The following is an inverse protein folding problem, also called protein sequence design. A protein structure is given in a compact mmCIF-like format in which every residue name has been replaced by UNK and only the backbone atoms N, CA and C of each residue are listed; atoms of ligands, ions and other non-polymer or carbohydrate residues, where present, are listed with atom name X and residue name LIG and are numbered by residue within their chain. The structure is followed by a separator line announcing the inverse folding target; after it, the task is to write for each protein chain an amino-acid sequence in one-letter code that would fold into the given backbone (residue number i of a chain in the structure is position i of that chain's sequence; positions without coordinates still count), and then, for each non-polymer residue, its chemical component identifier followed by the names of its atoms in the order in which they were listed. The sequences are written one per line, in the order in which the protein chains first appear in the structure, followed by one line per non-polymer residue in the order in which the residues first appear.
data_IF_499205452746
#
_entry.id   IF_499205452746
#
_cell.length_a   1.000
_cell.length_b   1.000
_cell.length_c   1.000
_cell.angle_alpha   90.00
_cell.angle_beta   90.00
_cell.angle_gamma   90.00
#
_symmetry.space_group_name_H-M   'P 1'
#
loop_
_entity.id
_entity.type
_entity.pdbx_description
1 polymer ?
#
# COMPACT_ATOMS: atom_id res chain seq x y z
N UNK A 1 -9.05 -5.17 -19.21
CA UNK A 1 -8.93 -6.08 -17.91
C UNK A 1 -8.29 -5.44 -16.89
N UNK A 2 -8.81 -4.73 -15.71
CA UNK A 2 -7.38 -4.31 -14.55
C UNK A 2 -7.22 -5.44 -13.60
N UNK A 3 -6.04 -5.20 -12.80
CA UNK A 3 -5.68 -6.24 -11.64
C UNK A 3 -5.46 -7.54 -11.72
N UNK A 4 -5.20 -7.96 -13.09
CA UNK A 4 -5.30 -9.51 -13.57
C UNK A 4 -6.37 -10.88 -13.28
N UNK A 5 -7.41 -9.96 -13.04
CA UNK A 5 -8.62 -10.65 -13.59
C UNK A 5 -8.70 -11.47 -14.60
N UNK A 6 -9.17 -12.69 -15.47
CA UNK A 6 -9.49 -13.45 -16.43
C UNK A 6 -10.68 -13.93 -15.82
N UNK A 7 -11.68 -13.89 -17.03
CA UNK A 7 -12.85 -14.82 -17.31
C UNK A 7 -12.97 -15.94 -16.24
N UNK A 8 -14.06 -16.11 -15.37
CA UNK A 8 -13.97 -17.29 -14.19
C UNK A 8 -13.03 -17.02 -13.20
N UNK A 9 -12.22 -16.60 -12.88
CA UNK A 9 -11.67 -15.90 -11.79
C UNK A 9 -12.62 -14.71 -10.44
N UNK A 10 -12.78 -15.62 -9.45
CA UNK A 10 -13.39 -14.54 -8.28
C UNK A 10 -12.17 -13.51 -7.65
N UNK A 11 -11.13 -13.79 -7.77
CA UNK A 11 -10.25 -13.06 -7.29
C UNK A 11 -9.15 -13.31 -7.98
N UNK A 12 -7.49 -12.25 -7.86
CA UNK A 12 -6.29 -12.51 -8.31
C UNK A 12 -5.41 -12.27 -7.46
N UNK A 13 -3.88 -12.31 -7.06
CA UNK A 13 -3.06 -12.08 -6.06
C UNK A 13 -2.23 -11.48 -7.22
N UNK A 14 -1.37 -10.20 -6.57
CA UNK A 14 -0.67 -9.51 -6.97
C UNK A 14 0.25 -9.53 -5.85
N UNK A 15 2.33 -9.76 -6.77
CA UNK A 15 2.87 -10.13 -5.43
C UNK A 15 3.26 -8.33 -5.55
N UNK A 16 3.66 -7.19 -4.62
CA UNK A 16 3.90 -6.50 -3.85
C UNK A 16 5.78 -6.57 -3.51
N UNK A 17 6.24 -5.53 -3.40
CA UNK A 17 7.49 -6.06 -2.67
C UNK A 17 7.33 -5.76 -0.71
N UNK A 18 6.22 -5.58 -0.14
CA UNK A 18 5.98 -5.76 1.33
C UNK A 18 4.92 -7.12 1.61
N UNK A 19 3.74 -7.48 0.74
CA UNK A 19 3.22 -8.29 1.03
C UNK A 19 2.22 -8.69 -0.13
N UNK A 20 1.89 -9.70 -0.44
CA UNK A 20 1.07 -9.81 -1.40
C UNK A 20 -0.50 -9.70 -0.92
N UNK A 21 -0.80 -9.01 -2.51
CA UNK A 21 -2.53 -8.18 -2.10
C UNK A 21 -3.25 -8.99 -2.93
N UNK A 22 -4.22 -8.96 -2.40
CA UNK A 22 -5.23 -10.20 -3.03
C UNK A 22 -6.41 -9.08 -3.44
N UNK A 23 -6.81 -9.06 -5.06
CA UNK A 23 -7.53 -8.33 -5.15
C UNK A 23 -8.94 -9.43 -5.94
N UNK A 24 -9.98 -9.26 -5.09
CA UNK A 24 -11.28 -9.59 -5.48
C UNK A 24 -12.25 -8.85 -6.23
N UNK A 25 -13.04 -9.68 -6.71
CA UNK A 25 -13.99 -8.99 -8.00
C UNK A 25 -15.21 -8.44 -7.58
N UNK A 26 -15.96 -8.68 -6.25
CA UNK A 26 -17.11 -7.90 -5.71
C UNK A 26 -16.29 -7.03 -5.01
N UNK A 27 -15.00 -6.55 -4.32
CA UNK A 27 -14.63 -5.50 -3.77
C UNK A 27 -14.55 -4.49 -5.09
N UNK A 28 -14.00 -4.94 -5.87
CA UNK A 28 -13.73 -4.29 -7.21
C UNK A 28 -14.93 -3.41 -7.93
N UNK A 29 -15.63 -4.25 -8.09
CA UNK A 29 -16.55 -3.54 -8.95
C UNK A 29 -17.60 -2.84 -8.18
N UNK A 30 -17.96 -2.87 -6.56
CA UNK A 30 -18.26 -1.80 -5.65
C UNK A 30 -17.13 -0.08 -5.76
N UNK A 31 -16.16 -0.89 -6.06
CA UNK A 31 -15.18 0.56 -5.98
C UNK A 31 -15.02 1.39 -6.96
N UNK A 32 -15.18 0.46 -8.50
CA UNK A 32 -15.15 0.85 -9.88
C UNK A 32 -17.11 1.51 -10.35
N UNK A 33 -17.82 0.91 -9.65
CA UNK A 33 -19.43 1.16 -10.24
C UNK A 33 -19.63 2.68 -9.51
N UNK A 34 -18.78 3.28 -8.48
CA UNK A 34 -19.07 4.70 -8.30
C UNK A 34 -18.65 5.77 -9.14
N UNK A 35 -19.58 5.97 -10.32
CA UNK A 35 -18.75 6.10 -11.50
C UNK A 35 -18.84 7.98 -11.68
N UNK A 36 -19.15 8.46 -10.85
CA UNK A 36 -19.22 10.67 -11.30
C UNK A 36 -18.02 10.65 -11.38
N UNK A 37 -16.84 9.65 -11.12
CA UNK A 37 -15.30 9.89 -11.44
C UNK A 37 -14.25 9.72 -12.08
N UNK A 38 -15.01 8.93 -13.23
CA UNK A 38 -14.35 8.26 -14.26
C UNK A 38 -13.17 7.44 -13.61
N UNK A 39 -13.11 6.50 -12.68
CA UNK A 39 -12.15 6.00 -11.78
C UNK A 39 -11.81 4.84 -12.86
N UNK A 40 -12.30 4.35 -13.79
CA UNK A 40 -11.94 3.05 -14.85
C UNK A 40 -10.84 3.96 -15.34
N UNK A 41 -10.71 5.20 -15.62
CA UNK A 41 -9.26 5.92 -16.19
C UNK A 41 -8.23 5.67 -15.21
N UNK A 42 -7.94 5.71 -13.99
CA UNK A 42 -6.87 5.50 -12.79
C UNK A 42 -6.91 3.78 -12.39
N UNK A 43 -7.61 3.42 -13.02
CA UNK A 43 -7.04 1.91 -12.93
C UNK A 43 -5.83 1.39 -13.47
N UNK A 44 -5.12 1.75 -14.35
CA UNK A 44 -4.09 1.65 -14.75
C UNK A 44 -2.68 1.92 -13.35
N UNK A 45 -2.74 3.11 -13.09
CA UNK A 45 -2.09 4.40 -11.93
C UNK A 45 -2.37 3.34 -10.38
N UNK A 46 -3.36 2.76 -10.22
CA UNK A 46 -3.90 1.70 -8.88
C UNK A 46 -3.08 0.37 -9.23
N UNK A 47 -3.00 0.12 -10.35
CA UNK A 47 -1.95 -1.61 -10.59
C UNK A 47 -1.01 -1.48 -10.50
N UNK A 48 -0.75 -0.05 -11.15
CA UNK A 48 0.93 0.46 -10.93
C UNK A 48 1.41 0.69 -9.26
N UNK A 49 0.57 1.52 -9.00
CA UNK A 49 1.21 1.24 -7.64
C UNK A 49 0.73 0.36 -6.35
N UNK A 50 0.13 -0.86 -6.89
CA UNK A 50 0.31 -2.14 -6.18
C UNK A 50 1.64 -2.54 -6.68
N UNK A 51 1.72 -2.76 -7.29
CA UNK A 51 3.25 -3.61 -8.55
C UNK A 51 4.65 -2.84 -7.69
N UNK A 52 4.17 -1.09 -7.84
CA UNK A 52 5.57 -0.38 -7.37
C UNK A 52 5.03 0.98 -6.43
N UNK A 53 4.72 0.34 -5.44
CA UNK A 53 4.44 1.44 -4.08
C UNK A 53 5.47 2.35 -4.41
N UNK A 54 5.59 3.86 -4.21
CA UNK A 54 6.71 4.67 -3.70
C UNK A 54 6.67 4.58 -2.18
N UNK A 55 5.51 4.52 -1.60
CA UNK A 55 5.49 4.07 0.07
C UNK A 55 4.58 2.91 0.71
N UNK A 56 4.51 2.63 0.98
CA UNK A 56 3.62 1.43 1.95
C UNK A 56 3.67 2.34 3.39
N UNK A 57 2.78 2.45 4.09
CA UNK A 57 2.55 2.76 5.38
C UNK A 57 1.58 2.02 6.31
N UNK A 58 1.56 1.55 7.25
CA UNK A 58 0.81 0.53 7.91
C UNK A 58 -0.03 1.66 9.11
N UNK A 59 -1.04 1.57 9.13
CA UNK A 59 -2.12 2.74 9.61
C UNK A 59 -2.95 1.57 10.50
N UNK A 60 -3.24 1.86 12.18
CA UNK A 60 -4.31 1.43 12.95
C UNK A 60 -5.46 1.90 12.83
N UNK A 61 -6.74 1.79 12.82
CA UNK A 61 -7.60 2.23 13.11
C UNK A 61 -8.66 2.00 14.08
N UNK A 62 -9.39 2.68 14.81
CA UNK A 62 -9.80 2.69 16.08
C UNK A 62 -11.02 1.85 16.55
N UNK A 63 -11.30 0.90 15.14
CA UNK A 63 -11.91 -0.22 15.32
C UNK A 63 -10.62 -1.09 15.36
N UNK A 64 -9.90 -1.20 15.76
CA UNK A 64 -8.77 -2.50 16.08
C UNK A 64 -8.12 -3.11 14.48
N UNK A 65 -8.88 -2.73 13.46
CA UNK A 65 -8.29 -3.20 12.29
C UNK A 65 -7.01 -2.51 11.75
N UNK A 66 -6.01 -2.84 10.78
CA UNK A 66 -5.15 -2.68 9.84
C UNK A 66 -5.54 -2.61 8.39
N UNK A 67 -4.66 -1.42 8.18
CA UNK A 67 -4.52 -1.19 7.06
C UNK A 67 -3.37 -0.48 6.42
N UNK A 68 -3.32 -1.11 4.76
CA UNK A 68 -2.02 -0.28 4.60
C UNK A 68 -2.65 0.46 3.44
N UNK A 69 -1.51 1.95 3.31
CA UNK A 69 -1.74 2.77 2.34
C UNK A 69 -0.92 2.45 1.69
N UNK A 70 -0.70 2.07 0.24
CA UNK A 70 0.17 2.13 -0.72
C UNK A 70 -0.23 3.28 -1.44
N UNK A 71 1.20 4.14 -1.51
CA UNK A 71 1.39 5.67 -2.43
C UNK A 71 2.17 5.53 -3.11
N UNK A 72 1.07 5.93 -4.62
CA UNK A 72 1.95 5.94 -5.96
C UNK A 72 2.14 7.12 -6.36
N UNK A 73 3.63 8.27 -6.48
CA UNK A 73 3.71 9.52 -6.52
C UNK A 73 4.26 9.33 -8.26
N UNK A 74 3.33 10.54 -9.11
CA UNK A 74 3.34 10.51 -10.17
C UNK A 74 3.79 11.83 -10.55
N UNK A 75 4.28 11.79 -12.16
CA UNK A 75 5.07 13.08 -12.77
C UNK A 75 3.79 14.00 -13.69
N UNK A 76 2.36 13.82 -12.50
CA UNK A 76 1.22 14.72 -13.23
C UNK A 76 0.87 15.30 -12.12
N UNK A 77 -0.30 16.13 -11.71
CA UNK A 77 -1.46 16.56 -10.79
C UNK A 77 -2.21 15.56 -9.96
N UNK A 78 -1.97 14.52 -10.63
CA UNK A 78 -3.05 13.43 -9.61
C UNK A 78 -1.56 12.24 -9.33
N UNK A 79 -1.77 11.97 -7.95
CA UNK A 79 -1.10 11.08 -7.33
C UNK A 79 -2.26 10.24 -6.72
N UNK A 80 -1.63 8.34 -6.41
CA UNK A 80 -2.22 7.87 -6.05
C UNK A 80 -2.58 6.88 -4.92
N UNK A 81 -3.56 6.63 -4.08
CA UNK A 81 -3.80 5.91 -2.95
C UNK A 81 -4.25 4.95 -3.09
N UNK A 82 -3.53 3.67 -3.10
CA UNK A 82 -4.63 2.05 -2.93
C UNK A 82 -4.52 1.94 -1.64
N UNK A 83 -5.68 1.36 -0.80
CA UNK A 83 -5.68 0.99 0.47
C UNK A 83 -6.37 -0.85 0.56
N UNK A 84 -5.22 -1.22 1.23
CA UNK A 84 -5.49 -2.22 1.04
C UNK A 84 -5.75 -2.64 3.27
N UNK A 85 -6.53 -4.10 3.09
CA UNK A 85 -7.25 -3.98 4.15
C UNK A 85 -6.80 -5.29 4.67
N UNK A 86 -5.41 -5.82 5.78
CA UNK A 86 -4.63 -6.17 6.48
C UNK A 86 -5.28 -7.59 6.85
N UNK A 87 -6.72 -7.45 7.53
CA UNK A 87 -7.33 -8.32 8.25
C UNK A 87 -8.14 -9.30 7.29
N UNK A 88 -8.39 -8.87 6.13
CA UNK A 88 -8.96 -9.12 5.39
C UNK A 88 -8.53 -10.59 4.13
N UNK A 89 -7.33 -10.75 4.28
CA UNK A 89 -6.30 -11.56 3.49
C UNK A 89 -5.55 -10.57 2.47
N UNK A 90 -5.22 -8.95 2.92
CA UNK A 90 -4.51 -8.42 2.28
C UNK A 90 -5.35 -8.07 1.43
N UNK A 91 -6.67 -7.36 1.25
CA UNK A 91 -7.98 -7.58 -0.11
C UNK A 91 -7.47 -6.04 -0.20
N UNK A 92 -7.36 -5.96 -1.33
CA UNK A 92 -7.94 -4.20 -2.18
C UNK A 92 -9.11 -4.12 -1.75
N UNK A 93 -9.05 -2.84 -0.80
CA UNK A 93 -10.32 -2.41 -0.27
C UNK A 93 -10.63 -1.22 -1.00
N UNK A 94 -9.54 0.22 -1.34
CA UNK A 94 -9.67 1.09 -2.22
C UNK A 94 -8.53 1.60 -2.87
N UNK A 95 -8.79 2.46 -3.69
CA UNK A 95 -8.46 2.93 -4.57
C UNK A 95 -8.69 4.53 -5.06
N UNK A 96 -7.99 5.16 -5.07
CA UNK A 96 -8.28 7.26 -5.14
C UNK A 96 -7.07 7.47 -6.00
N UNK A 97 -7.78 8.91 -6.72
CA UNK A 97 -6.46 9.72 -7.17
C UNK A 97 -6.78 10.72 -6.19
N UNK A 98 -6.05 11.74 -6.27
CA UNK A 98 -5.62 12.61 -5.02
C UNK A 98 -4.26 13.56 -5.12
N UNK A 99 -4.56 14.90 -4.40
CA UNK A 99 -3.11 15.39 -5.16
C UNK A 99 -2.50 15.52 -4.04
N UNK A 100 -1.34 16.00 -4.41
CA UNK A 100 0.09 15.69 -3.39
C UNK A 100 -0.44 16.51 -1.83
N UNK A 101 -1.22 17.28 -1.31
CA UNK A 101 -1.46 18.06 -0.08
C UNK A 101 -2.58 16.76 0.51
N UNK A 102 -3.46 16.03 -0.29
CA UNK A 102 -4.31 14.83 0.14
C UNK A 102 -3.73 13.96 0.56
N UNK A 103 -2.81 12.92 -0.34
CA UNK A 103 -1.97 12.06 -0.07
C UNK A 103 -1.25 12.51 0.71
N UNK A 104 -0.73 13.60 1.58
CA UNK A 104 0.26 13.58 2.79
C UNK A 104 -0.44 13.06 3.81
N UNK A 105 -1.66 13.03 3.97
CA UNK A 105 -2.83 12.47 4.87
C UNK A 105 -3.05 11.04 5.25
N UNK A 106 -2.35 10.64 4.17
CA UNK A 106 -2.02 8.86 4.31
C UNK A 106 -0.41 8.81 5.21
N UNK A 107 0.39 9.50 5.03
CA UNK A 107 1.63 9.12 5.37
C UNK A 107 1.55 9.49 7.09
N UNK A 108 0.80 8.55 7.54
CA UNK A 108 1.02 8.13 9.16
C UNK A 108 0.72 6.80 9.41
N UNK A 109 1.28 6.61 10.87
CA UNK A 109 1.73 5.42 11.28
C UNK A 109 2.76 4.60 10.96
N UNK A 110 3.32 3.72 10.72
CA UNK A 110 4.59 2.99 10.62
C UNK A 110 4.45 2.78 9.27
N UNK A 111 5.51 3.43 8.37
CA UNK A 111 6.02 3.42 7.25
C UNK A 111 6.73 1.76 7.36
N UNK A 112 6.44 1.11 6.78
CA UNK A 112 7.20 0.07 6.21
C UNK A 112 7.63 -0.71 4.83
N UNK A 113 7.87 -0.10 4.03
CA UNK A 113 8.68 0.46 2.54
C UNK A 113 8.27 1.67 2.34
N UNK A 114 9.56 1.99 1.42
CA UNK A 114 9.87 3.27 1.15
C UNK A 114 10.87 2.46 -0.31
N UNK A 115 10.30 3.00 -1.24
CA UNK A 115 11.08 2.39 -2.59
C UNK A 115 12.49 3.10 -2.76
N UNK A 116 12.77 4.43 -2.56
CA UNK A 116 14.02 5.05 -2.37
C UNK A 116 14.60 5.51 -0.58
N UNK A 117 15.18 4.46 -0.27
CA UNK A 117 15.67 4.57 0.45
C UNK A 117 16.29 5.75 0.90
N UNK A 118 16.17 6.91 1.70
CA UNK A 118 17.40 7.76 1.57
C UNK A 118 18.40 7.22 2.21
N UNK A 119 19.90 7.32 1.99
CA UNK A 119 21.30 6.66 2.93
C UNK A 119 20.85 7.21 4.07
N UNK A 120 20.28 7.11 5.04
CA UNK A 120 20.55 7.93 6.58
C UNK A 120 20.44 6.62 7.44
N UNK A 121 21.56 5.93 7.73
CA UNK A 121 21.97 5.28 9.02
C UNK A 121 21.59 4.18 9.11
N UNK A 122 21.77 2.97 9.01
CA UNK A 122 21.89 1.74 9.67
C UNK A 122 22.87 2.16 11.15
N UNK A 123 21.75 2.46 12.31
CA UNK A 123 22.59 1.94 13.67
C UNK A 123 22.00 0.61 14.42
N UNK A 124 22.84 -0.08 13.80
CA UNK A 124 23.03 -1.46 14.78
C UNK A 124 23.15 -1.24 16.18
N UNK A 125 22.25 -1.99 16.97
CA UNK A 125 22.53 -1.38 18.49
C UNK A 125 23.90 -2.65 18.57
N UNK A 126 25.15 -1.88 19.30
CA UNK A 126 26.21 -2.65 19.90
C UNK A 126 26.21 -3.10 20.88
N UNK A 127 26.55 -4.70 20.68
CA UNK A 127 26.28 -5.66 21.48
C UNK A 127 26.80 -5.08 22.89
N UNK A 128 26.25 -4.90 23.97
CA UNK A 128 27.13 -4.78 25.46
C UNK A 128 28.02 -5.85 25.65
N UNK A 129 29.06 -5.32 25.86
CA UNK A 129 30.26 -6.52 26.59
C UNK A 129 30.05 -6.95 27.72
N UNK A 130 29.71 -8.28 28.05
CA UNK A 130 29.47 -8.81 29.30
C UNK A 130 31.17 -9.05 29.54
N UNK A 131 31.42 -7.80 30.33
CA UNK A 131 32.69 -8.06 31.27
C UNK A 131 32.79 -9.01 32.13
N UNK A 132 34.42 -9.84 31.51
CA UNK A 132 34.50 -10.82 32.92
C UNK A 132 35.26 -9.89 33.96
N UNK A 133 34.87 -9.99 35.38
CA UNK A 133 34.86 -10.19 36.45
C UNK A 133 35.06 -11.62 36.78
N UNK A 134 36.15 -12.55 37.01
CA UNK A 134 37.51 -12.15 38.09
C UNK A 134 37.79 -12.64 39.05
N UNK A 135 39.18 -12.83 39.55
CA UNK A 135 39.63 -13.91 40.21
C UNK A 135 40.41 -15.24 40.08
#
# INVERSE_FOLDING_TARGET
MGFGLSEGKSYSVIQTPYVAVTVRREYLLHIVEKRPNARERFTEFALDTVQNPLEIWQISYDDGSIRLAFIGAYNTKYQMLVVIHADYGHSLWNFMNCDKKALNKHRHGMLVYQRFQSAKQKKQPEEAAFSEVGA
#
